data_IF_949613674716
#
_entry.id   IF_949613674716
#
_cell.length_a   1.000
_cell.length_b   1.000
_cell.length_c   1.000
_cell.angle_alpha   90.00
_cell.angle_beta   90.00
_cell.angle_gamma   90.00
#
_symmetry.space_group_name_H-M   'P 1'
#
loop_
_entity.id
_entity.type
_entity.pdbx_description
1 polymer ?
#
# COMPACT_ATOMS: atom_id res chain seq x y z
N UNK A 1 6.40 -0.19 -9.74
CA UNK A 1 7.12 -1.77 -9.64
C UNK A 1 7.88 -2.12 -10.86
N UNK A 2 8.49 -1.35 -11.77
CA UNK A 2 9.01 -1.57 -13.12
C UNK A 2 8.85 -3.29 -13.38
N UNK A 3 7.76 -3.58 -13.79
CA UNK A 3 7.15 -4.54 -14.47
C UNK A 3 7.24 -4.32 -15.89
N UNK A 4 6.57 -2.66 -16.48
CA UNK A 4 6.57 -2.76 -17.76
C UNK A 4 8.08 -1.44 -17.91
N UNK A 5 8.47 -1.45 -18.93
CA UNK A 5 9.65 -0.81 -19.34
C UNK A 5 9.04 0.76 -19.93
N UNK A 6 10.05 1.96 -19.53
CA UNK A 6 9.40 3.13 -19.78
C UNK A 6 9.41 3.07 -21.39
N UNK A 7 8.59 3.53 -21.76
CA UNK A 7 8.94 4.10 -23.72
C UNK A 7 9.93 5.12 -23.92
N UNK A 8 10.16 6.07 -22.85
CA UNK A 8 10.82 7.30 -23.01
C UNK A 8 11.03 7.55 -21.52
N UNK A 9 11.85 8.12 -21.22
CA UNK A 9 12.70 8.38 -19.68
C UNK A 9 13.04 7.58 -19.07
N UNK A 10 13.53 8.00 -17.95
CA UNK A 10 13.47 7.19 -16.48
C UNK A 10 12.57 7.27 -15.17
N UNK A 11 13.03 5.94 -14.74
CA UNK A 11 12.26 6.00 -13.51
C UNK A 11 13.07 5.43 -12.19
N UNK A 12 13.72 6.34 -11.10
CA UNK A 12 14.43 6.19 -9.94
C UNK A 12 13.89 5.43 -8.89
N UNK A 13 13.91 4.35 -7.83
CA UNK A 13 13.24 4.37 -7.15
C UNK A 13 15.04 4.46 -5.99
N UNK A 14 14.78 4.83 -4.80
CA UNK A 14 16.38 5.35 -3.75
C UNK A 14 17.45 5.50 -4.75
N UNK A 15 16.97 6.39 -5.44
CA UNK A 15 18.12 6.88 -6.19
C UNK A 15 18.67 5.80 -7.52
N UNK A 16 18.01 4.50 -7.69
CA UNK A 16 18.55 3.63 -8.80
C UNK A 16 17.59 3.81 -9.85
N UNK A 17 18.34 3.28 -10.75
CA UNK A 17 17.30 3.44 -12.13
C UNK A 17 16.69 1.40 -12.09
N UNK A 18 15.15 2.52 -11.88
CA UNK A 18 14.63 1.36 -12.09
C UNK A 18 14.32 0.34 -13.27
N UNK A 19 15.11 -0.94 -12.46
CA UNK A 19 15.24 -2.43 -13.92
C UNK A 19 14.14 -3.40 -13.09
N UNK A 20 13.53 -3.97 -14.48
CA UNK A 20 12.31 -4.81 -13.86
C UNK A 20 13.32 -6.06 -13.77
N UNK A 21 14.58 -6.04 -13.75
CA UNK A 21 15.46 -7.32 -13.35
C UNK A 21 15.74 -7.32 -12.03
N UNK A 22 15.85 -5.87 -11.57
CA UNK A 22 16.52 -5.87 -10.10
C UNK A 22 15.39 -6.04 -9.07
N UNK A 23 15.67 -7.58 -8.19
CA UNK A 23 15.02 -7.99 -8.01
C UNK A 23 14.80 -7.25 -6.18
N UNK A 24 16.23 -7.05 -6.00
CA UNK A 24 16.39 -6.38 -4.62
C UNK A 24 16.01 -5.13 -4.63
N UNK A 25 15.49 -3.95 -5.48
CA UNK A 25 14.54 -2.89 -5.39
C UNK A 25 13.41 -3.88 -4.84
N UNK A 26 13.11 -4.12 -5.42
CA UNK A 26 11.37 -4.70 -5.22
C UNK A 26 11.32 -5.63 -4.13
N UNK A 27 11.92 -5.99 -3.32
CA UNK A 27 12.70 -6.31 -2.16
C UNK A 27 11.86 -5.25 -0.77
N UNK A 28 12.31 -4.10 -0.97
CA UNK A 28 12.28 -3.52 -0.57
C UNK A 28 10.83 -2.11 -0.92
N UNK A 29 9.86 -2.47 -1.72
CA UNK A 29 8.39 -1.83 -1.82
C UNK A 29 6.76 -2.69 -1.63
N UNK A 30 6.26 -2.45 -0.87
CA UNK A 30 5.07 -3.13 -1.08
C UNK A 30 4.38 -2.57 -2.20
N UNK A 31 3.32 -3.37 -2.21
CA UNK A 31 2.50 -3.13 -3.64
C UNK A 31 0.86 -3.90 -2.96
N UNK A 32 0.23 -2.39 -3.37
CA UNK A 32 -1.27 -3.04 -2.97
C UNK A 32 -2.09 -2.67 -4.20
N UNK A 33 -2.77 -3.45 -5.33
CA UNK A 33 -3.52 -2.91 -6.94
C UNK A 33 -5.05 -2.29 -5.65
N UNK A 34 -5.97 -2.15 -6.77
CA UNK A 34 -7.18 -1.81 -6.95
C UNK A 34 -8.03 -2.80 -6.25
N UNK A 35 -7.79 -3.79 -6.98
CA UNK A 35 -8.41 -4.59 -6.83
C UNK A 35 -7.81 -5.65 -6.07
N UNK A 36 -9.05 -6.21 -5.10
CA UNK A 36 -8.47 -7.16 -4.41
C UNK A 36 -7.68 -8.78 -5.21
N UNK A 37 -6.71 -8.85 -4.81
CA UNK A 37 -5.71 -9.73 -5.73
C UNK A 37 -4.88 -10.67 -4.77
N UNK A 38 -5.27 -11.17 -3.26
CA UNK A 38 -5.24 -11.95 -2.40
C UNK A 38 -5.72 -13.39 -2.40
N UNK A 39 -4.92 -14.74 -2.37
CA UNK A 39 -5.98 -15.66 -2.75
C UNK A 39 -7.17 -16.01 -1.89
N UNK A 40 -8.44 -15.96 -2.78
CA UNK A 40 -9.52 -16.01 -2.07
C UNK A 40 -9.99 -17.56 -1.15
N UNK A 41 -9.32 -18.79 -1.82
CA UNK A 41 -9.17 -19.98 -0.93
C UNK A 41 -8.35 -20.01 0.46
N UNK A 42 -7.85 -18.79 1.02
CA UNK A 42 -6.71 -18.91 1.81
C UNK A 42 -7.15 -17.83 2.86
N UNK A 43 -7.12 -18.22 4.08
CA UNK A 43 -7.61 -17.64 5.21
C UNK A 43 -6.65 -16.37 5.19
N UNK A 44 -7.35 -15.01 6.05
CA UNK A 44 -6.40 -14.24 6.55
C UNK A 44 -5.41 -14.27 6.67
N UNK A 45 -5.13 -15.24 7.69
CA UNK A 45 -3.25 -16.05 8.47
C UNK A 45 -3.00 -16.46 7.14
N UNK A 46 -3.17 -17.48 6.65
CA UNK A 46 -2.61 -18.09 5.17
C UNK A 46 -2.11 -17.04 4.19
N UNK A 47 -3.00 -16.22 4.05
CA UNK A 47 -2.62 -15.03 3.26
C UNK A 47 -1.07 -14.09 3.52
N UNK A 48 -1.20 -13.70 4.96
CA UNK A 48 0.33 -13.26 5.36
C UNK A 48 1.39 -14.60 5.52
N UNK A 49 0.98 -15.68 5.74
CA UNK A 49 1.92 -16.85 5.79
C UNK A 49 2.25 -16.91 4.56
N UNK A 50 1.79 -17.14 3.55
CA UNK A 50 2.17 -17.18 2.22
C UNK A 50 3.07 -16.19 1.93
N UNK A 51 2.95 -15.14 1.73
CA UNK A 51 3.56 -14.02 1.30
C UNK A 51 4.52 -13.80 2.07
N UNK A 52 4.81 -13.89 3.72
CA UNK A 52 5.89 -13.78 4.27
C UNK A 52 6.76 -14.85 3.67
N UNK A 53 6.71 -16.01 3.27
CA UNK A 53 7.28 -17.25 2.21
C UNK A 53 7.72 -16.27 1.12
N UNK A 54 7.19 -15.66 0.32
CA UNK A 54 7.55 -15.91 -0.91
C UNK A 54 8.21 -14.36 -1.01
N UNK A 55 8.35 -13.66 0.17
CA UNK A 55 9.17 -12.88 0.32
C UNK A 55 10.73 -13.14 1.57
N UNK A 56 10.78 -14.28 1.48
CA UNK A 56 12.05 -14.93 2.20
C UNK A 56 12.30 -14.72 3.25
N UNK A 57 11.01 -14.50 4.39
CA UNK A 57 10.80 -13.76 5.77
C UNK A 57 11.82 -15.54 6.53
N UNK A 58 12.75 -14.99 7.26
CA UNK A 58 12.85 -16.29 8.32
C UNK A 58 12.40 -16.83 8.80
N UNK A 59 12.24 -18.12 9.06
CA UNK A 59 11.19 -19.30 9.31
C UNK A 59 10.71 -18.55 10.91
N UNK A 60 12.05 -18.20 11.68
CA UNK A 60 11.66 -18.02 13.29
C UNK A 60 11.32 -16.58 13.26
N UNK A 61 10.96 -15.60 12.18
CA UNK A 61 10.41 -14.67 12.28
C UNK A 61 8.84 -14.29 11.47
N UNK A 62 8.62 -15.21 10.77
CA UNK A 62 7.24 -15.68 10.09
C UNK A 62 5.92 -15.48 11.34
N UNK A 63 6.56 -16.60 12.26
CA UNK A 63 5.19 -16.45 13.05
C UNK A 63 4.77 -14.67 14.02
N UNK A 64 6.18 -14.94 14.48
CA UNK A 64 5.75 -13.58 15.32
C UNK A 64 5.36 -12.39 14.49
N UNK A 65 5.95 -12.13 13.28
CA UNK A 65 5.41 -11.30 12.12
C UNK A 65 3.68 -11.06 11.66
N UNK A 66 3.83 -12.18 11.69
CA UNK A 66 1.85 -12.70 11.15
C UNK A 66 1.38 -12.11 12.23
N UNK A 67 1.46 -12.35 13.72
CA UNK A 67 1.08 -11.92 14.75
C UNK A 67 0.71 -10.54 15.07
N UNK A 68 1.91 -9.86 14.63
CA UNK A 68 2.27 -8.44 14.66
C UNK A 68 1.00 -7.64 13.83
N UNK A 69 1.40 -8.37 12.53
CA UNK A 69 0.04 -7.71 11.35
C UNK A 69 -0.99 -8.18 11.97
N UNK A 70 -1.37 -9.55 12.09
CA UNK A 70 -2.84 -9.57 13.07
C UNK A 70 -3.24 -7.76 13.96
N UNK A 71 -2.98 -8.28 14.75
CA UNK A 71 -3.02 -7.27 15.84
C UNK A 71 -3.06 -5.84 15.47
N UNK A 72 -2.08 -5.67 14.51
CA UNK A 72 -1.79 -4.14 14.21
C UNK A 72 -3.06 -3.57 13.30
N UNK A 73 -3.57 -4.55 12.10
CA UNK A 73 -4.94 -4.10 11.60
C UNK A 73 -5.92 -4.75 11.59
N UNK A 74 -5.94 -4.85 13.04
CA UNK A 74 -7.11 -5.24 13.62
C UNK A 74 -7.90 -6.62 12.92
N UNK A 75 -7.46 -7.82 12.60
CA UNK A 75 -7.51 -8.86 11.93
C UNK A 75 -7.20 -10.15 12.86
N UNK A 76 -7.36 -9.82 14.26
CA UNK A 76 -7.41 -11.25 14.81
C UNK A 76 -8.57 -11.72 14.90
N UNK A 77 -9.64 -11.08 15.02
CA UNK A 77 -11.00 -12.06 15.48
C UNK A 77 -11.45 -12.90 13.83
N UNK A 78 -10.54 -11.88 12.60
CA UNK A 78 -11.17 -12.93 11.42
C UNK A 78 -9.85 -13.75 10.95
N UNK A 79 -8.55 -14.17 11.40
CA UNK A 79 -7.59 -14.82 11.40
C UNK A 79 -7.85 -16.01 10.39
N UNK A 80 -8.93 -16.83 10.71
CA UNK A 80 -9.40 -17.94 10.26
C UNK A 80 -10.57 -17.57 9.07
N UNK A 81 -10.88 -16.28 8.64
CA UNK A 81 -11.88 -16.43 7.68
C UNK A 81 -11.18 -16.49 6.59
N UNK A 82 -12.09 -17.00 5.89
CA UNK A 82 -11.94 -16.60 3.98
C UNK A 82 -12.22 -14.95 3.62
N UNK A 83 -11.32 -14.46 2.53
CA UNK A 83 -11.64 -13.04 2.22
C UNK A 83 -12.85 -13.10 1.49
N UNK A 84 -13.24 -13.79 0.88
CA UNK A 84 -14.56 -13.41 0.58
C UNK A 84 -15.97 -13.27 1.45
N UNK A 85 -15.73 -13.74 2.70
CA UNK A 85 -16.84 -13.65 3.74
C UNK A 85 -16.39 -12.07 4.36
N UNK A 86 -15.62 -11.35 4.37
CA UNK A 86 -15.29 -10.61 4.98
C UNK A 86 -15.83 -8.95 4.11
N UNK A 87 -15.93 -7.99 4.68
CA UNK A 87 -16.22 -6.41 4.36
C UNK A 87 -15.08 -6.22 3.85
N UNK A 88 -15.53 -5.22 2.78
CA UNK A 88 -14.35 -4.68 1.85
C UNK A 88 -13.07 -3.67 2.53
N UNK A 89 -14.01 -2.81 3.49
CA UNK A 89 -12.41 -2.42 4.05
C UNK A 89 -11.66 -3.09 5.28
N UNK A 90 -12.53 -4.91 5.65
CA UNK A 90 -11.39 -5.60 6.63
C UNK A 90 -10.55 -6.20 5.32
N UNK A 91 -11.02 -6.42 4.15
CA UNK A 91 -9.89 -7.19 2.62
C UNK A 91 -9.12 -5.85 2.61
N UNK A 92 -9.43 -4.42 2.29
CA UNK A 92 -8.33 -3.63 2.21
C UNK A 92 -7.65 -3.70 3.32
N UNK A 93 -7.38 -3.49 4.56
CA UNK A 93 -6.84 -4.04 5.65
C UNK A 93 -5.88 -5.32 5.52
N UNK A 94 -6.45 -6.22 4.88
CA UNK A 94 -5.49 -7.17 5.20
C UNK A 94 -4.61 -7.45 3.95
N UNK A 95 -5.04 -6.40 2.77
CA UNK A 95 -4.22 -6.41 1.24
C UNK A 95 -3.05 -5.35 2.09
N UNK A 96 -3.36 -4.34 3.14
CA UNK A 96 -2.15 -3.29 3.09
C UNK A 96 -1.32 -4.44 4.25
N UNK A 97 -1.66 -5.30 5.28
CA UNK A 97 -0.86 -5.98 5.87
C UNK A 97 -0.26 -7.04 5.25
N UNK A 98 -0.49 -7.55 3.99
CA UNK A 98 0.64 -8.26 3.07
C UNK A 98 1.05 -7.36 2.81
N UNK A 99 1.14 -6.64 2.06
CA UNK A 99 1.82 -5.40 1.64
C UNK A 99 3.16 -5.46 2.15
N UNK A 100 3.03 -4.85 3.78
CA UNK A 100 3.84 -4.66 4.61
C UNK A 100 4.67 -5.89 5.35
N UNK A 101 4.04 -7.34 4.89
CA UNK A 101 5.16 -8.40 5.97
C UNK A 101 5.93 -8.99 5.64
N UNK A 102 7.00 -8.04 4.75
CA UNK A 102 8.15 -8.03 4.44
C UNK A 102 9.18 -6.90 4.75
N UNK A 103 8.47 -6.13 5.36
CA UNK A 103 8.84 -4.26 6.16
C UNK A 103 9.62 -3.93 5.11
N UNK A 104 8.42 -3.09 4.13
CA UNK A 104 8.90 -2.48 2.87
C UNK A 104 9.69 -0.91 3.24
N UNK A 105 10.53 -0.39 3.06
CA UNK A 105 10.57 1.02 2.67
C UNK A 105 9.85 2.36 1.81
N UNK A 106 9.14 1.63 1.07
CA UNK A 106 7.96 2.06 -0.20
C UNK A 106 6.70 1.21 -0.03
N UNK A 107 5.51 2.00 0.10
CA UNK A 107 4.55 1.33 -0.08
C UNK A 107 3.79 2.17 -1.63
N UNK A 108 4.01 1.17 -2.62
CA UNK A 108 3.24 1.48 -3.77
C UNK A 108 1.34 1.47 -3.63
N UNK A 109 0.37 2.26 -3.19
CA UNK A 109 -1.06 1.90 -2.89
C UNK A 109 -1.93 2.61 -4.23
N UNK A 110 -2.49 1.82 -4.94
CA UNK A 110 -3.26 2.07 -6.17
C UNK A 110 -4.73 2.07 -5.71
N UNK A 111 -5.34 3.40 -5.71
CA UNK A 111 -6.69 3.45 -5.04
C UNK A 111 -6.94 3.28 -4.02
N UNK A 112 -6.26 2.30 -3.13
CA UNK A 112 -6.41 1.48 -1.94
C UNK A 112 -8.25 1.75 -1.08
N UNK A 113 -8.68 3.08 -1.23
CA UNK A 113 -10.16 3.08 -0.39
C UNK A 113 -11.48 2.61 -1.64
N UNK A 114 -10.97 2.64 -2.48
CA UNK A 114 -12.15 3.01 -3.83
C UNK A 114 -13.42 1.75 -3.28
N UNK A 115 -14.56 2.62 -3.64
CA UNK A 115 -15.40 1.56 -2.94
C UNK A 115 -15.92 1.25 -1.61
N UNK A 116 -14.69 1.74 -0.53
CA UNK A 116 -15.08 1.66 0.63
C UNK A 116 -15.58 3.31 1.35
N UNK A 117 -16.45 1.83 2.53
CA UNK A 117 -17.55 3.22 3.14
C UNK A 117 -16.83 4.20 3.77
N UNK A 118 -17.34 5.37 3.99
CA UNK A 118 -16.42 6.30 4.62
C UNK A 118 -15.61 6.39 6.07
N UNK A 119 -15.96 4.92 7.12
CA UNK A 119 -15.94 5.25 8.36
C UNK A 119 -14.69 3.89 8.12
N UNK A 120 -14.58 2.91 7.42
CA UNK A 120 -13.35 1.95 7.26
C UNK A 120 -12.24 2.79 6.34
N UNK A 121 -13.05 3.57 5.25
CA UNK A 121 -12.35 4.60 5.19
C UNK A 121 -11.01 5.27 5.81
N UNK A 122 -11.58 6.03 6.76
CA UNK A 122 -11.40 6.90 7.33
C UNK A 122 -10.12 6.24 8.29
N UNK A 123 -10.35 4.68 8.74
CA UNK A 123 -9.87 4.29 9.58
C UNK A 123 -8.58 3.64 8.56
N UNK A 124 -8.51 3.76 7.57
CA UNK A 124 -7.24 3.13 6.99
C UNK A 124 -6.60 4.15 6.33
N UNK A 125 -6.52 5.05 6.39
CA UNK A 125 -6.37 6.68 5.99
C UNK A 125 -5.77 6.79 7.83
N UNK A 126 -5.55 6.13 8.84
CA UNK A 126 -4.84 6.12 10.50
C UNK A 126 -4.12 5.21 10.04
N UNK A 127 -4.14 4.35 9.61
CA UNK A 127 -3.05 3.12 9.09
C UNK A 127 -2.14 4.16 8.37
N UNK A 128 -2.44 4.52 7.48
CA UNK A 128 -1.12 5.24 6.45
C UNK A 128 -0.70 6.75 7.03
N UNK A 129 -1.12 6.84 7.85
CA UNK A 129 -0.59 8.15 8.84
C UNK A 129 0.11 7.73 9.88
N UNK A 130 0.18 6.33 10.27
CA UNK A 130 1.13 5.71 11.65
C UNK A 130 2.16 4.97 10.89
N UNK A 131 1.66 4.46 9.56
CA UNK A 131 2.86 4.12 9.04
C UNK A 131 4.29 5.22 8.63
N UNK A 132 3.48 6.27 7.83
CA UNK A 132 4.43 7.34 7.40
C UNK A 132 5.22 8.29 8.64
N UNK A 133 4.50 8.18 9.67
CA UNK A 133 4.82 9.63 11.06
C UNK A 133 5.59 8.11 11.76
N UNK A 134 5.53 7.32 12.29
CA UNK A 134 6.20 5.90 12.95
C UNK A 134 7.37 5.59 12.45
N UNK A 135 6.76 4.77 11.41
CA UNK A 135 7.55 3.54 10.72
C UNK A 135 8.55 4.25 9.97
N UNK A 136 8.46 5.26 9.12
CA UNK A 136 8.76 6.27 8.17
C UNK A 136 9.17 5.12 7.02
N UNK A 137 7.86 4.82 6.73
CA UNK A 137 7.29 4.05 5.66
C UNK A 137 7.51 5.37 4.12
N UNK A 138 7.63 5.06 3.60
CA UNK A 138 7.55 6.48 2.23
C UNK A 138 6.09 5.81 1.68
N UNK A 139 4.98 6.17 1.24
CA UNK A 139 3.70 6.15 1.04
C UNK A 139 3.52 6.57 -0.44
N UNK A 140 3.14 5.75 -1.89
CA UNK A 140 2.67 6.52 -2.81
C UNK A 140 1.72 6.22 -3.03
N UNK A 141 0.51 6.87 -3.12
CA UNK A 141 -0.75 6.69 -3.27
C UNK A 141 -1.57 7.05 -4.88
N UNK A 142 -2.09 6.48 -5.30
CA UNK A 142 -3.14 6.97 -6.06
C UNK A 142 -4.47 7.36 -5.82
N UNK A 143 -5.09 8.13 -5.98
CA UNK A 143 -6.78 8.44 -5.29
C UNK A 143 -7.36 9.83 -6.28
N UNK A 144 -8.30 9.38 -7.03
CA UNK A 144 -9.31 10.56 -6.94
C UNK A 144 -10.21 11.04 -6.30
N UNK A 145 -9.94 11.08 -5.02
CA UNK A 145 -10.62 11.76 -3.64
C UNK A 145 -10.25 12.51 -3.48
N UNK A 146 -10.21 14.14 -3.69
CA UNK A 146 -9.50 15.10 -3.20
C UNK A 146 -9.18 15.45 -1.93
N UNK A 147 -10.50 14.97 -0.98
CA UNK A 147 -10.34 14.62 0.45
C UNK A 147 -9.18 13.70 0.89
N UNK A 148 -8.95 12.89 0.16
CA UNK A 148 -7.74 11.56 0.69
C UNK A 148 -6.56 12.68 -0.16
N UNK A 149 -6.51 13.34 -1.16
CA UNK A 149 -5.23 14.01 -1.71
C UNK A 149 -4.91 15.22 -0.81
N UNK A 150 -5.67 15.98 0.42
CA UNK A 150 -5.38 16.81 1.29
C UNK A 150 -4.76 16.22 2.73
N UNK A 151 -4.45 15.00 2.95
CA UNK A 151 -4.18 14.49 3.85
C UNK A 151 -2.67 13.40 3.73
N UNK A 152 -2.24 14.29 2.45
CA UNK A 152 -0.60 14.31 1.79
C UNK A 152 0.07 14.99 2.17
N UNK A 153 1.36 14.78 2.12
CA UNK A 153 2.47 15.50 2.33
C UNK A 153 2.77 16.39 1.30
N UNK A 154 2.76 16.13 -0.30
CA UNK A 154 2.72 16.14 -1.30
C UNK A 154 2.08 15.71 -2.42
N UNK A 155 1.07 16.49 -3.57
CA UNK A 155 0.82 15.72 -4.72
C UNK A 155 0.72 16.24 -5.64
N UNK A 156 0.94 15.42 -6.73
CA UNK A 156 0.87 15.45 -7.97
C UNK A 156 -0.42 15.54 -9.13
N UNK A 157 -1.02 16.51 -9.21
CA UNK A 157 -2.26 16.63 -10.18
C UNK A 157 -1.98 16.25 -11.31
N UNK A 158 -2.45 15.51 -12.06
CA UNK A 158 -2.65 14.98 -13.25
C UNK A 158 -3.91 14.56 -14.32
N UNK A 159 -3.83 15.18 -15.46
CA UNK A 159 -4.81 14.86 -16.31
C UNK A 159 -4.34 14.35 -17.73
N UNK A 160 -5.22 13.36 -18.69
CA UNK A 160 -4.60 13.58 -19.96
C UNK A 160 -3.14 13.02 -19.95
N UNK A 161 -2.70 11.89 -18.67
CA UNK A 161 -1.18 11.47 -18.79
C UNK A 161 -0.67 12.79 -18.72
N UNK A 162 -0.43 13.85 -18.65
CA UNK A 162 0.07 15.27 -18.10
C UNK A 162 0.15 15.65 -16.80
N UNK A 163 0.91 15.65 -15.90
CA UNK A 163 1.64 16.91 -14.81
C UNK A 163 0.95 18.14 -14.95
N UNK A 164 0.03 18.31 -13.71
CA UNK A 164 0.02 19.75 -13.80
C UNK A 164 0.23 20.78 -13.32
N UNK A 165 0.16 20.00 -12.58
CA UNK A 165 0.88 20.83 -10.86
C UNK A 165 1.36 19.57 -9.77
N UNK A 166 2.23 20.38 -9.21
CA UNK A 166 3.19 19.07 -7.88
C UNK A 166 3.43 20.24 -6.67
N UNK A 167 3.22 19.94 -5.51
CA UNK A 167 3.16 21.03 -4.22
C UNK A 167 2.60 20.26 -3.11
N UNK A 168 2.94 20.65 -2.05
CA UNK A 168 1.87 20.68 -0.79
C UNK A 168 0.17 21.35 -0.89
N UNK A 169 -0.53 20.30 -1.01
CA UNK A 169 -2.00 20.44 -0.87
C UNK A 169 -2.21 22.08 -0.62
N UNK A 170 -1.98 22.74 0.31
CA UNK A 170 -2.21 24.22 1.09
C UNK A 170 -1.56 25.18 -0.07
N UNK A 171 -0.45 24.80 -0.42
CA UNK A 171 0.04 25.43 -1.33
C UNK A 171 -0.72 25.89 -2.76
N UNK A 172 -1.25 24.34 -3.50
CA UNK A 172 -1.44 24.41 -4.65
C UNK A 172 -3.10 24.63 -4.36
N UNK A 173 -3.65 24.52 -3.62
CA UNK A 173 -4.94 25.49 -3.06
C UNK A 173 -4.93 26.90 -2.80
N UNK A 174 -3.95 27.52 -2.75
CA UNK A 174 -3.52 29.00 -2.58
C UNK A 174 -3.27 29.86 -4.06
N UNK A 175 -2.27 28.82 -5.04
CA UNK A 175 -2.30 28.92 -6.11
C UNK A 175 -3.25 29.09 -7.16
N UNK A 176 -4.13 28.79 -6.90
CA UNK A 176 -5.07 28.40 -7.71
C UNK A 176 -6.48 28.40 -7.26
N UNK A 177 -6.70 29.53 -5.80
CA UNK A 177 -8.08 29.69 -5.33
C UNK A 177 -7.81 31.28 -5.82
#
# INVERSE_FOLDING_TARGET
>A
TGLLPASEGEAKIFGRKLDAADLQTRRHVGYMSQSFSLYSELTVRQNLDLHARLFHLPAAETGPRIAEMLQRFDLVEVADTLPPALPLGVRQRLSLAVALIHKPDLLILDEPTSGVDPVARDEFWRYLIALSRHDRVTIFISTHFMNEAERCDRISLMHAGKVLAVGAPADLARERG
#
